data_IF_452228068500
#
_entry.id   IF_452228068500
#
_cell.length_a   1.000
_cell.length_b   1.000
_cell.length_c   1.000
_cell.angle_alpha   90.00
_cell.angle_beta   90.00
_cell.angle_gamma   90.00
#
_symmetry.space_group_name_H-M   'P 1'
#
loop_
_entity.id
_entity.type
_entity.pdbx_description
1 polymer ?
#
# COMPACT_ATOMS: atom_id res chain seq x y z
N UNK A 1 -16.34 13.82 11.38
CA UNK A 1 -16.94 14.22 9.85
C UNK A 1 -14.84 13.88 9.39
N UNK A 2 -15.90 12.54 8.38
CA UNK A 2 -14.48 12.09 7.98
C UNK A 2 -14.43 12.11 6.48
N UNK A 3 -13.42 12.89 5.43
CA UNK A 3 -13.37 13.16 4.51
C UNK A 3 -12.41 12.37 3.44
N UNK A 4 -12.83 11.49 2.67
CA UNK A 4 -11.71 10.90 1.93
C UNK A 4 -11.54 11.17 0.34
N UNK A 5 -10.78 11.74 0.00
CA UNK A 5 -10.72 12.05 -1.70
C UNK A 5 -9.86 10.39 -2.31
N UNK A 6 -11.02 10.03 -2.66
CA UNK A 6 -10.65 9.36 -3.98
C UNK A 6 -9.92 9.18 -5.08
N UNK A 7 -8.80 9.18 -4.97
CA UNK A 7 -7.73 9.67 -6.29
C UNK A 7 -7.46 8.48 -7.50
N UNK A 8 -8.80 8.63 -8.85
CA UNK A 8 -8.73 7.29 -9.77
C UNK A 8 -7.48 6.58 -9.81
N UNK A 9 -7.52 5.60 -9.73
CA UNK A 9 -6.45 4.55 -9.44
C UNK A 9 -5.52 3.52 -8.44
N UNK A 10 -5.49 3.95 -7.03
CA UNK A 10 -4.34 4.06 -6.29
C UNK A 10 -4.76 3.01 -4.98
N UNK A 11 -6.38 2.41 -4.91
CA UNK A 11 -6.63 1.94 -3.57
C UNK A 11 -7.37 0.05 -4.19
N UNK A 12 -5.73 -0.42 -4.17
CA UNK A 12 -5.96 -2.20 -3.55
C UNK A 12 -6.11 -2.22 -2.36
N UNK A 13 -7.35 -2.33 -1.90
CA UNK A 13 -7.52 -3.27 -0.49
C UNK A 13 -6.64 -4.37 -0.19
N UNK A 14 -5.92 -4.51 0.99
CA UNK A 14 -5.57 -6.09 0.61
C UNK A 14 -6.23 -6.55 1.44
N UNK A 15 -6.88 -7.98 1.13
CA UNK A 15 -7.63 -8.58 1.62
C UNK A 15 -7.76 -8.66 3.08
N UNK A 16 -8.86 -8.05 3.89
CA UNK A 16 -8.25 -8.44 5.42
C UNK A 16 -8.79 -10.12 5.72
N UNK A 17 -8.05 -10.59 6.34
CA UNK A 17 -8.11 -11.85 6.59
C UNK A 17 -9.40 -11.87 7.64
N UNK A 18 -10.57 -12.52 6.92
CA UNK A 18 -11.73 -12.54 7.27
C UNK A 18 -12.49 -13.84 7.15
N UNK A 19 -11.66 -14.52 8.73
CA UNK A 19 -12.47 -15.66 8.82
C UNK A 19 -13.79 -16.27 8.35
N UNK A 20 -14.06 -17.51 8.77
CA UNK A 20 -14.98 -18.40 7.65
C UNK A 20 -16.60 -17.63 8.04
N UNK A 21 -17.16 -17.56 7.33
CA UNK A 21 -18.73 -18.05 7.58
C UNK A 21 -19.15 -18.29 5.79
N UNK A 22 -20.18 -18.98 5.91
CA UNK A 22 -20.54 -20.19 5.35
C UNK A 22 -21.50 -19.44 4.32
N UNK A 23 -21.79 -20.37 2.96
CA UNK A 23 -22.69 -20.43 1.87
C UNK A 23 -23.69 -19.31 1.65
N UNK A 24 -24.00 -20.32 0.18
CA UNK A 24 -24.80 -20.03 -0.75
C UNK A 24 -24.71 -18.09 -1.29
N UNK A 25 -25.34 -18.18 -2.69
CA UNK A 25 -25.58 -18.98 -4.16
C UNK A 25 -25.27 -18.29 -5.30
N UNK A 26 -25.08 -19.05 -6.28
CA UNK A 26 -24.41 -19.15 -8.20
C UNK A 26 -25.24 -17.86 -8.66
N UNK A 27 -24.61 -17.70 -9.34
CA UNK A 27 -24.98 -16.83 -10.54
C UNK A 27 -23.77 -16.04 -11.78
N UNK A 28 -24.17 -16.03 -13.04
CA UNK A 28 -23.09 -16.41 -14.14
C UNK A 28 -22.45 -14.99 -14.28
N UNK A 29 -20.76 -14.84 -14.50
CA UNK A 29 -19.99 -13.56 -14.93
C UNK A 29 -20.16 -13.64 -16.20
N UNK A 30 -20.43 -12.25 -16.55
CA UNK A 30 -20.14 -11.52 -17.92
C UNK A 30 -18.44 -10.57 -17.38
N UNK A 31 -17.95 -11.28 -18.42
CA UNK A 31 -16.26 -10.71 -18.18
C UNK A 31 -16.72 -8.50 -18.50
N UNK A 32 -17.02 -7.76 -17.73
CA UNK A 32 -16.50 -6.81 -18.38
C UNK A 32 -14.89 -6.47 -18.48
N UNK A 33 -15.12 -5.17 -19.52
CA UNK A 33 -13.32 -4.95 -19.79
C UNK A 33 -12.73 -4.65 -18.57
N UNK A 34 -11.38 -5.36 -17.98
CA UNK A 34 -10.43 -5.79 -17.57
C UNK A 34 -9.59 -4.25 -17.54
N UNK A 35 -9.12 -3.02 -17.11
CA UNK A 35 -8.37 -2.45 -16.98
C UNK A 35 -7.01 -3.50 -17.17
N UNK A 36 -5.81 -2.59 -18.07
CA UNK A 36 -4.38 -2.73 -17.78
C UNK A 36 -3.89 -3.11 -16.72
N UNK A 37 -4.14 -4.19 -15.86
CA UNK A 37 -3.60 -4.48 -14.37
C UNK A 37 -2.04 -4.21 -14.92
N UNK A 38 -1.50 -4.29 -13.82
CA UNK A 38 -0.11 -3.77 -14.01
C UNK A 38 -0.02 -5.38 -13.50
N UNK A 39 0.85 -6.37 -14.38
CA UNK A 39 0.63 -7.89 -13.95
C UNK A 39 0.57 -7.79 -12.55
N UNK A 40 -0.19 -8.47 -12.22
CA UNK A 40 -0.41 -9.19 -10.70
C UNK A 40 0.51 -9.52 -9.77
N UNK A 41 1.06 -10.40 -10.72
CA UNK A 41 2.67 -10.84 -9.49
C UNK A 41 3.33 -9.71 -9.01
N UNK A 42 3.63 -8.47 -9.91
CA UNK A 42 4.55 -7.97 -9.38
C UNK A 42 4.43 -6.81 -7.84
N UNK A 43 3.12 -6.54 -8.33
CA UNK A 43 2.87 -5.37 -6.98
C UNK A 43 3.24 -6.71 -5.96
N UNK A 44 2.86 -8.11 -5.96
CA UNK A 44 2.97 -8.76 -4.56
C UNK A 44 4.47 -8.89 -4.51
N UNK A 45 5.12 -9.00 -5.69
CA UNK A 45 6.41 -8.70 -5.53
C UNK A 45 7.27 -7.51 -4.30
N UNK A 46 6.55 -6.92 -5.09
CA UNK A 46 6.96 -5.17 -4.10
C UNK A 46 6.89 -5.66 -2.97
N UNK A 47 5.65 -5.73 -2.92
CA UNK A 47 4.90 -5.69 -1.36
C UNK A 47 5.53 -6.47 -0.21
N UNK A 48 6.17 -7.71 -0.60
CA UNK A 48 7.13 -8.65 -0.23
C UNK A 48 8.31 -8.08 -0.37
N UNK A 49 9.17 -7.70 -0.83
CA UNK A 49 10.17 -6.83 -0.41
C UNK A 49 9.98 -5.74 0.54
N UNK A 50 8.54 -5.01 0.39
CA UNK A 50 8.56 -3.62 1.50
C UNK A 50 8.32 -4.55 2.94
N UNK A 51 7.91 -5.49 2.88
CA UNK A 51 7.24 -6.43 4.23
C UNK A 51 8.53 -6.72 4.97
N UNK A 52 9.67 -7.19 4.00
CA UNK A 52 11.21 -7.33 4.84
C UNK A 52 11.92 -6.36 5.33
N UNK A 53 11.60 -4.79 5.23
CA UNK A 53 11.84 -4.04 5.95
C UNK A 53 11.57 -3.81 6.80
N UNK A 54 9.84 -4.32 7.40
CA UNK A 54 9.28 -4.25 8.63
C UNK A 54 9.37 -5.19 9.63
N UNK A 55 9.27 -4.77 11.21
CA UNK A 55 9.37 -5.79 12.01
C UNK A 55 7.98 -7.12 11.94
N UNK A 56 8.47 -8.16 12.26
CA UNK A 56 7.27 -8.89 11.99
C UNK A 56 6.01 -8.23 12.90
N UNK A 57 6.08 -7.78 13.07
CA UNK A 57 4.68 -7.32 14.51
C UNK A 57 4.19 -5.70 13.48
N UNK A 58 4.84 -5.30 12.74
CA UNK A 58 4.19 -4.47 12.02
C UNK A 58 3.58 -4.62 10.69
N UNK A 59 2.26 -3.60 10.68
CA UNK A 59 1.43 -4.27 9.24
C UNK A 59 1.16 -3.12 8.53
N UNK A 60 1.21 -3.17 7.18
CA UNK A 60 0.73 -2.63 6.13
C UNK A 60 -0.66 -2.00 6.22
N UNK A 61 -1.32 -1.01 6.70
CA UNK A 61 -2.46 -0.80 6.34
C UNK A 61 -2.92 -0.03 4.87
N UNK A 62 -2.04 0.48 4.84
CA UNK A 62 -2.02 0.99 3.41
C UNK A 62 -0.60 1.18 2.63
N UNK A 63 -0.96 0.93 1.31
CA UNK A 63 0.09 0.71 0.53
C UNK A 63 -0.25 1.64 -1.15
N UNK A 64 0.73 2.73 -1.46
CA UNK A 64 -0.01 3.38 -2.26
C UNK A 64 1.47 3.95 -3.52
N UNK A 65 1.13 3.17 -4.37
CA UNK A 65 2.23 3.53 -5.71
C UNK A 65 1.94 5.11 -6.36
N UNK A 66 3.44 5.75 -5.64
CA UNK A 66 3.33 7.31 -6.62
C UNK A 66 3.58 7.52 -7.31
N UNK A 67 3.38 8.48 -8.56
CA UNK A 67 3.80 8.79 -9.78
C UNK A 67 5.29 9.84 -9.59
N UNK A 68 6.20 8.90 -10.82
CA UNK A 68 7.38 9.82 -9.94
C UNK A 68 7.54 10.48 -11.47
N UNK A 69 7.87 11.67 -11.28
CA UNK A 69 8.57 12.58 -12.09
C UNK A 69 9.79 12.16 -12.75
N UNK A 70 10.41 11.35 -12.34
CA UNK A 70 11.16 10.93 -12.49
C UNK A 70 11.35 9.29 -13.31
N UNK A 71 11.51 9.44 -14.98
CA UNK A 71 11.03 7.88 -15.33
C UNK A 71 12.32 7.16 -14.63
N UNK A 72 11.90 5.52 -14.53
CA UNK A 72 12.50 4.62 -14.10
C UNK A 72 12.08 4.34 -12.74
N UNK A 73 12.13 5.40 -12.08
CA UNK A 73 12.06 5.06 -10.22
C UNK A 73 10.52 4.49 -10.08
N UNK A 74 10.67 3.78 -8.71
CA UNK A 74 9.03 3.67 -8.28
C UNK A 74 9.38 4.04 -6.77
N UNK A 75 8.19 4.94 -6.59
CA UNK A 75 8.22 5.22 -4.78
C UNK A 75 6.85 4.80 -4.35
N UNK A 76 7.07 4.12 -3.56
CA UNK A 76 5.53 3.64 -2.63
C UNK A 76 5.39 4.70 -1.71
N UNK A 77 4.04 4.68 -0.83
CA UNK A 77 3.80 5.30 0.25
C UNK A 77 2.98 4.86 0.81
N UNK A 78 3.42 4.18 2.24
CA UNK A 78 2.92 3.01 3.66
C UNK A 78 2.85 3.66 4.35
N UNK A 79 1.74 3.21 4.69
CA UNK A 79 1.28 3.66 6.36
C UNK A 79 1.09 2.50 6.67
N UNK A 80 2.06 2.34 8.29
CA UNK A 80 2.21 0.97 8.74
C UNK A 80 1.86 1.34 10.23
N UNK A 81 1.34 0.15 10.94
CA UNK A 81 0.91 0.20 11.75
C UNK A 81 1.73 -1.07 13.05
N UNK A 82 2.07 -0.58 13.99
CA UNK A 82 2.69 -1.97 14.68
C UNK A 82 1.09 -3.12 15.30
N UNK A 83 0.98 -4.42 15.46
CA UNK A 83 -0.27 -4.88 16.00
C UNK A 83 -0.10 -5.45 17.30
N UNK A 84 0.79 -5.18 17.46
CA UNK A 84 1.27 -5.16 19.16
C UNK A 84 0.21 -4.11 20.40
N UNK A 85 -0.09 -5.40 21.33
CA UNK A 85 -1.11 -4.85 22.50
C UNK A 85 -0.35 -3.67 23.10
N UNK A 86 -1.20 -2.45 23.01
CA UNK A 86 -0.88 -1.43 23.79
C UNK A 86 0.18 -0.17 22.83
N UNK A 87 0.05 -0.66 21.33
CA UNK A 87 0.44 -0.28 20.90
C UNK A 87 -0.02 0.89 19.69
N UNK A 88 -1.59 1.10 20.37
CA UNK A 88 -2.24 1.91 19.70
C UNK A 88 -1.81 3.40 19.68
N UNK A 89 -2.19 4.33 18.40
CA UNK A 89 -1.62 5.31 18.25
C UNK A 89 -0.04 5.56 17.04
N UNK A 90 0.94 4.47 17.11
CA UNK A 90 1.88 3.97 17.01
C UNK A 90 2.14 3.66 14.95
N UNK A 91 1.15 5.03 14.20
CA UNK A 91 0.92 5.10 13.33
C UNK A 91 2.32 5.59 12.62
N UNK A 92 2.93 4.79 11.24
CA UNK A 92 4.01 6.00 10.48
C UNK A 92 3.71 5.57 9.50
N UNK A 93 4.15 7.13 8.76
CA UNK A 93 4.15 7.27 6.97
C UNK A 93 5.54 6.42 6.25
N UNK A 94 5.84 5.42 5.72
CA UNK A 94 7.49 5.46 5.08
C UNK A 94 7.08 5.39 4.03
N UNK A 95 8.11 6.24 3.14
CA UNK A 95 8.48 6.54 2.33
C UNK A 95 9.43 5.52 1.41
N UNK A 96 8.99 4.75 0.20
CA UNK A 96 9.94 2.84 -0.09
C UNK A 96 10.66 3.41 -1.74
N UNK A 97 11.42 3.04 -1.69
CA UNK A 97 12.04 3.59 -3.15
C UNK A 97 12.48 2.34 -4.03
N UNK A 98 12.15 2.18 -4.50
CA UNK A 98 12.75 0.69 -5.86
C UNK A 98 13.69 1.57 -6.99
N UNK A 99 14.93 1.31 -7.07
CA UNK A 99 15.23 2.05 -8.46
C UNK A 99 14.86 1.86 -9.79
N UNK A 100 14.35 0.53 -9.83
CA UNK A 100 13.40 0.18 -11.07
C UNK A 100 12.35 -0.70 -10.76
N UNK A 101 11.28 -0.42 -11.91
CA UNK A 101 10.15 -0.86 -11.89
C UNK A 101 10.64 -2.93 -11.77
N UNK A 102 11.75 -3.37 -12.72
CA UNK A 102 12.01 -4.66 -12.11
C UNK A 102 12.94 -4.74 -10.74
N UNK A 103 12.98 -3.92 -9.81
CA UNK A 103 13.98 -4.26 -9.08
C UNK A 103 13.72 -5.59 -7.60
N UNK A 104 14.59 -6.33 -7.58
CA UNK A 104 14.52 -7.29 -6.46
C UNK A 104 14.90 -6.59 -5.07
N UNK A 105 15.02 -5.29 -4.83
CA UNK A 105 15.31 -4.71 -3.45
C UNK A 105 14.66 -3.45 -3.54
N UNK A 106 14.44 -2.76 -2.22
CA UNK A 106 13.72 -1.60 -2.50
C UNK A 106 14.24 -1.04 -0.75
N UNK A 107 14.45 0.01 -0.89
CA UNK A 107 14.92 0.86 0.53
C UNK A 107 14.14 2.30 1.17
N UNK A 108 14.43 2.23 2.15
CA UNK A 108 13.38 3.10 3.05
C UNK A 108 14.10 4.75 2.69
N UNK A 109 13.37 5.06 2.41
CA UNK A 109 13.68 6.66 1.95
C UNK A 109 13.37 7.71 2.87
N UNK A 110 12.08 7.44 3.37
CA UNK A 110 11.21 8.70 4.88
C UNK A 110 10.84 7.74 5.75
N UNK A 111 10.77 8.02 6.58
CA UNK A 111 9.90 7.56 8.16
C UNK A 111 9.08 8.97 8.67
N UNK A 112 8.13 9.01 8.47
CA UNK A 112 7.10 10.10 9.58
C UNK A 112 6.21 9.59 10.52
N UNK A 113 6.18 9.57 11.60
CA UNK A 113 4.96 9.23 12.36
C UNK A 113 4.00 10.38 12.30
N UNK A 114 2.47 9.58 12.36
CA UNK A 114 1.29 10.11 12.34
C UNK A 114 0.49 10.28 13.40
N UNK A 115 0.64 11.48 12.82
CA UNK A 115 -0.32 12.02 14.55
C UNK A 115 -1.83 12.28 14.19
N UNK A 116 -2.44 12.95 14.89
CA UNK A 116 -4.08 13.37 14.83
C UNK A 116 -3.96 14.67 13.69
N UNK A 117 -3.04 15.78 13.82
CA UNK A 117 -2.93 17.30 13.19
C UNK A 117 -2.02 16.75 12.19
N UNK A 118 -1.58 15.91 11.54
CA UNK A 118 -0.82 14.86 10.72
C UNK A 118 -0.98 15.47 9.31
N UNK A 119 -0.76 16.66 8.55
CA UNK A 119 -1.31 16.73 7.25
C UNK A 119 0.02 16.67 6.39
N UNK A 120 -0.65 16.21 4.66
CA UNK A 120 0.65 15.52 4.07
C UNK A 120 0.19 15.92 2.47
N UNK A 121 1.14 17.05 2.18
CA UNK A 121 1.22 16.89 1.23
C UNK A 121 2.09 16.11 0.22
N UNK A 122 1.59 15.73 -1.04
CA UNK A 122 2.62 15.22 -2.23
C UNK A 122 2.85 16.21 -3.29
N UNK A 123 4.05 16.02 -3.84
CA UNK A 123 4.60 17.27 -4.52
C UNK A 123 4.97 16.55 -6.03
N UNK A 124 4.96 16.72 -7.03
CA UNK A 124 5.27 16.35 -8.49
C UNK A 124 6.19 14.99 -8.64
N UNK A 125 7.05 14.26 -7.26
CA UNK A 125 7.91 13.31 -7.46
C UNK A 125 7.54 12.36 -6.34
N UNK A 126 6.17 12.89 -5.94
CA UNK A 126 5.59 11.59 -4.83
C UNK A 126 5.72 12.20 -3.23
#
# INVERSE_FOLDING_TARGET
RQSFVVVKGAALLLPAEELPEAEAELGPAVPAPVPPCAAPGRQEQHLELMMRLLRPQDAIRLAVRLESARPRRLRYLLVVRPEEPGAEGQTALLGVDFPHEGATSCTLGMVLPLWSDTQVFLDGDG
#
